data_IF_412769270282
#
_entry.id   IF_412769270282
#
_cell.length_a   1.000
_cell.length_b   1.000
_cell.length_c   1.000
_cell.angle_alpha   90.00
_cell.angle_beta   90.00
_cell.angle_gamma   90.00
#
_symmetry.space_group_name_H-M   'P 1'
#
loop_
_entity.id
_entity.type
_entity.pdbx_description
1 polymer ?
#
# COMPACT_ATOMS: atom_id res chain seq x y z
N UNK A 1 7.98 -16.36 44.07
CA UNK A 1 9.28 -15.40 43.31
C UNK A 1 9.12 -15.07 42.83
N UNK A 2 8.49 -13.70 43.19
CA UNK A 2 8.66 -12.48 42.00
C UNK A 2 9.47 -12.20 41.21
N UNK A 3 10.65 -11.83 41.75
CA UNK A 3 12.10 -12.18 41.11
C UNK A 3 12.04 -12.67 39.42
N UNK A 4 11.43 -14.15 39.49
CA UNK A 4 11.51 -14.67 38.13
C UNK A 4 10.13 -14.17 37.10
N UNK A 5 9.40 -13.41 38.02
CA UNK A 5 8.40 -12.63 37.01
C UNK A 5 9.04 -11.48 36.12
N UNK A 6 10.05 -10.88 36.74
CA UNK A 6 10.88 -9.96 36.07
C UNK A 6 11.53 -9.55 35.02
N UNK A 7 12.56 -10.99 34.95
CA UNK A 7 13.26 -11.19 33.62
C UNK A 7 11.70 -11.71 32.53
N UNK A 8 11.22 -12.31 32.58
CA UNK A 8 9.90 -12.61 31.76
C UNK A 8 9.60 -11.53 31.47
N UNK A 9 9.16 -10.62 31.94
CA UNK A 9 8.34 -9.36 31.58
C UNK A 9 9.53 -8.44 31.13
N UNK A 10 10.67 -8.58 31.20
CA UNK A 10 11.67 -7.58 30.51
C UNK A 10 11.63 -8.25 29.38
N UNK A 11 12.01 -9.81 29.13
CA UNK A 11 11.80 -10.32 27.85
C UNK A 11 10.52 -9.77 26.62
N UNK A 12 9.69 -9.55 27.62
CA UNK A 12 8.08 -9.26 26.58
C UNK A 12 9.07 -8.19 26.37
N UNK A 13 9.18 -7.53 27.00
CA UNK A 13 9.30 -5.95 26.67
C UNK A 13 10.17 -5.65 25.69
N UNK A 14 11.12 -6.13 25.48
CA UNK A 14 12.45 -6.20 24.48
C UNK A 14 12.36 -6.75 22.97
N UNK A 15 11.14 -8.33 23.14
CA UNK A 15 10.39 -8.71 22.09
C UNK A 15 10.07 -7.77 21.70
N UNK A 16 9.36 -6.70 22.25
CA UNK A 16 8.13 -5.81 21.56
C UNK A 16 8.92 -4.72 21.03
N UNK A 17 9.55 -4.18 21.25
CA UNK A 17 10.66 -3.32 20.48
C UNK A 17 11.62 -4.24 19.46
N UNK A 18 11.95 -5.27 19.81
CA UNK A 18 12.88 -5.93 18.68
C UNK A 18 12.02 -6.02 17.24
N UNK A 19 10.92 -6.49 17.39
CA UNK A 19 9.84 -6.50 16.51
C UNK A 19 9.58 -5.08 15.78
N UNK A 20 9.74 -4.07 16.34
CA UNK A 20 9.29 -2.89 15.33
C UNK A 20 9.62 -2.93 14.55
N UNK A 21 11.17 -2.94 14.09
CA UNK A 21 11.71 -2.60 12.81
C UNK A 21 11.22 -4.08 11.88
N UNK A 22 11.05 -4.95 12.38
CA UNK A 22 10.71 -6.06 11.37
C UNK A 22 9.32 -5.87 11.22
N UNK A 23 8.21 -5.73 12.06
CA UNK A 23 7.01 -5.10 11.48
C UNK A 23 7.23 -3.68 10.63
N UNK A 24 7.89 -3.11 10.42
CA UNK A 24 8.16 -1.73 9.39
C UNK A 24 8.49 -2.33 8.34
N UNK A 25 9.06 -3.54 8.25
CA UNK A 25 9.16 -4.20 7.14
C UNK A 25 8.41 -5.02 6.48
N UNK A 26 7.51 -5.34 7.24
CA UNK A 26 6.40 -6.08 7.12
C UNK A 26 5.06 -5.48 6.91
N UNK A 27 5.27 -4.18 7.39
CA UNK A 27 3.99 -3.16 6.82
C UNK A 27 3.53 -3.19 5.33
N UNK A 28 4.05 -3.65 4.49
CA UNK A 28 3.22 -4.47 2.87
C UNK A 28 2.19 -5.24 3.40
N UNK A 29 2.54 -6.16 3.61
CA UNK A 29 2.01 -7.47 4.51
C UNK A 29 1.15 -7.13 5.02
N UNK A 30 1.03 -6.38 6.26
CA UNK A 30 0.09 -5.81 7.15
C UNK A 30 -1.51 -4.86 6.97
N UNK A 31 -0.91 -4.21 5.61
CA UNK A 31 -1.59 -3.40 4.99
C UNK A 31 -2.45 -3.88 3.98
N UNK A 32 -1.80 -4.72 2.92
CA UNK A 32 -2.47 -5.32 2.22
C UNK A 32 -2.56 -6.67 2.35
N UNK A 33 -3.56 -7.42 1.91
CA UNK A 33 -3.83 -8.55 1.81
C UNK A 33 -3.42 -9.38 0.22
N UNK A 34 -2.24 -9.86 0.39
CA UNK A 34 -1.85 -10.45 -0.79
C UNK A 34 -2.74 -11.67 -1.14
N UNK A 35 -3.26 -12.23 -0.55
CA UNK A 35 -4.20 -13.59 -0.65
C UNK A 35 -5.68 -13.30 -1.36
N UNK A 36 -5.99 -11.90 -1.13
CA UNK A 36 -7.45 -11.36 -1.90
C UNK A 36 -6.90 -10.78 -2.64
N UNK A 37 -7.02 -10.39 -3.57
CA UNK A 37 -6.42 -9.53 -4.71
C UNK A 37 -7.57 -8.88 -5.27
N UNK A 38 -8.09 -7.82 -5.72
CA UNK A 38 -8.78 -6.99 -6.00
C UNK A 38 -8.52 -6.58 -7.26
N UNK A 39 -9.75 -6.80 -8.48
CA UNK A 39 -9.55 -5.72 -8.93
C UNK A 39 -10.46 -4.83 -9.78
N UNK A 40 -10.57 -3.78 -10.25
CA UNK A 40 -10.83 -2.30 -9.87
C UNK A 40 -10.83 -2.03 -11.16
N UNK A 41 -12.29 -1.31 -11.73
CA UNK A 41 -12.30 -0.64 -13.35
C UNK A 41 -12.23 0.96 -12.67
N UNK A 42 -11.95 1.63 -12.77
CA UNK A 42 -12.02 3.41 -12.84
C UNK A 42 -11.38 4.00 -13.68
N UNK A 43 -11.39 5.68 -13.52
CA UNK A 43 -11.04 6.44 -13.75
C UNK A 43 -9.70 7.60 -13.03
N UNK A 44 -8.61 7.65 -13.47
CA UNK A 44 -7.50 7.87 -12.70
C UNK A 44 -7.76 9.23 -12.32
N UNK A 45 -8.11 10.22 -11.63
CA UNK A 45 -8.50 11.53 -11.25
C UNK A 45 -6.78 12.49 -10.86
N UNK A 46 -5.72 11.45 -10.37
CA UNK A 46 -4.28 12.01 -9.88
C UNK A 46 -3.66 10.63 -9.98
N UNK A 47 -2.17 11.54 -10.61
CA UNK A 47 -1.10 10.57 -10.62
C UNK A 47 0.02 11.25 -9.64
N UNK A 48 0.44 10.83 -7.89
CA UNK A 48 1.69 11.43 -7.54
C UNK A 48 2.66 10.16 -7.90
N UNK A 49 3.78 10.81 -8.76
CA UNK A 49 4.93 10.24 -9.15
C UNK A 49 5.84 10.45 -7.93
N UNK A 50 6.34 10.10 -6.98
CA UNK A 50 6.64 9.87 -5.80
C UNK A 50 7.98 8.68 -5.40
N UNK A 51 8.74 9.01 -4.64
CA UNK A 51 9.72 7.52 -3.64
C UNK A 51 9.00 7.67 -2.21
N UNK A 52 9.36 6.73 -1.90
CA UNK A 52 9.53 5.41 -2.94
C UNK A 52 8.25 4.89 -3.31
N UNK A 53 7.46 5.14 -3.19
CA UNK A 53 5.82 4.81 -3.59
C UNK A 53 5.23 5.72 -4.92
N UNK A 54 4.89 5.79 -5.61
CA UNK A 54 3.80 6.49 -6.65
C UNK A 54 2.63 6.64 -6.04
N UNK A 55 1.73 6.91 -6.25
CA UNK A 55 0.53 6.04 -6.02
C UNK A 55 -0.81 7.34 -7.07
N UNK A 56 -1.42 6.58 -7.64
CA UNK A 56 -2.84 6.29 -8.28
C UNK A 56 -3.90 6.21 -8.05
N UNK A 57 -4.59 7.88 -8.12
CA UNK A 57 -6.39 8.14 -7.46
C UNK A 57 -7.15 7.41 -8.32
N UNK A 58 -8.26 6.69 -8.21
CA UNK A 58 -9.10 6.87 -9.00
C UNK A 58 -10.58 6.95 -8.86
N UNK A 59 -11.66 7.15 -9.37
CA UNK A 59 -12.79 7.24 -9.41
C UNK A 59 -13.30 6.33 -9.69
N UNK A 60 -13.75 5.56 -9.06
CA UNK A 60 -14.42 4.26 -8.89
C UNK A 60 -16.25 4.13 -8.91
N UNK A 61 -17.42 3.61 -10.05
CA UNK A 61 -18.58 4.06 -9.31
C UNK A 61 -18.89 2.30 -9.65
N UNK A 62 -19.87 2.29 -8.75
CA UNK A 62 -20.14 0.73 -8.03
C UNK A 62 -21.57 0.78 -9.22
N UNK A 63 -22.26 0.01 -9.27
CA UNK A 63 -23.69 -0.74 -9.51
C UNK A 63 -24.66 0.09 -9.73
N UNK A 64 -24.86 0.29 -8.20
CA UNK A 64 -25.47 1.47 -7.88
C UNK A 64 -25.54 3.13 -8.42
N UNK A 65 -24.22 3.24 -8.96
CA UNK A 65 -23.90 4.55 -9.58
C UNK A 65 -23.65 5.37 -8.39
N UNK A 66 -22.59 5.14 -7.53
CA UNK A 66 -22.19 5.63 -6.37
C UNK A 66 -20.65 5.70 -6.45
N UNK A 67 -19.80 6.89 -6.47
CA UNK A 67 -18.69 6.99 -7.07
C UNK A 67 -17.72 7.15 -5.36
N UNK A 68 -16.53 6.09 -5.72
CA UNK A 68 -15.88 5.89 -4.40
C UNK A 68 -14.25 6.10 -5.07
N UNK A 69 -13.50 6.83 -3.92
CA UNK A 69 -12.17 7.27 -4.03
C UNK A 69 -11.52 6.22 -3.53
N UNK A 70 -10.49 5.97 -4.58
CA UNK A 70 -9.81 4.50 -4.64
C UNK A 70 -8.41 5.01 -4.23
N UNK A 71 -7.00 4.29 -3.36
CA UNK A 71 -6.10 4.96 -4.03
C UNK A 71 -4.78 3.61 -3.84
N UNK A 72 -4.21 3.42 -4.98
CA UNK A 72 -3.33 2.49 -5.19
C UNK A 72 -1.71 2.87 -5.42
N UNK A 73 -1.35 2.42 -4.51
CA UNK A 73 0.37 2.28 -4.33
C UNK A 73 0.95 1.59 -5.26
N UNK A 74 2.13 2.63 -5.83
CA UNK A 74 2.78 2.37 -6.97
C UNK A 74 4.36 1.53 -6.76
N UNK A 75 4.89 1.89 -7.90
CA UNK A 75 7.07 1.28 -7.28
C UNK A 75 7.05 2.38 -7.23
N UNK A 76 8.40 2.67 -7.59
CA UNK A 76 9.00 3.94 -7.37
C UNK A 76 8.88 4.40 -8.78
N UNK A 77 8.52 5.62 -9.17
CA UNK A 77 8.72 6.23 -11.18
C UNK A 77 9.41 5.90 -11.57
N UNK A 78 10.54 5.92 -11.59
CA UNK A 78 11.95 5.21 -12.84
C UNK A 78 11.79 3.96 -12.67
N UNK A 79 11.34 2.72 -11.31
CA UNK A 79 11.11 1.47 -11.45
C UNK A 79 9.75 1.39 -12.66
N UNK A 80 8.82 2.00 -12.41
CA UNK A 80 7.22 2.05 -13.24
C UNK A 80 7.99 1.87 -15.17
N UNK A 81 8.84 3.58 -15.00
CA UNK A 81 8.68 3.57 -16.60
C UNK A 81 9.64 2.80 -17.19
N UNK A 82 10.39 1.74 -16.55
CA UNK A 82 11.23 0.97 -17.19
C UNK A 82 10.13 -0.73 -17.16
N UNK A 83 9.42 -0.78 -16.40
CA UNK A 83 8.65 -1.49 -16.35
C UNK A 83 7.20 -1.47 -16.95
N UNK A 84 7.12 -0.07 -18.45
CA UNK A 84 6.28 0.40 -19.17
C UNK A 84 5.22 1.10 -18.69
N UNK A 85 5.11 1.94 -17.23
CA UNK A 85 4.41 2.74 -17.51
C UNK A 85 4.86 4.04 -18.23
N UNK A 86 3.81 4.59 -18.97
CA UNK A 86 3.77 5.83 -20.04
C UNK A 86 3.02 7.01 -19.08
N UNK A 87 3.86 8.11 -18.43
CA UNK A 87 2.99 9.06 -17.99
C UNK A 87 2.17 10.06 -18.92
N UNK A 88 2.58 10.08 -20.39
CA UNK A 88 1.49 10.59 -21.22
C UNK A 88 0.38 9.95 -21.37
N UNK A 89 0.66 8.94 -21.22
CA UNK A 89 -0.49 7.77 -21.61
C UNK A 89 -1.42 7.82 -20.70
N UNK A 90 -1.08 7.00 -19.53
CA UNK A 90 -1.95 6.91 -18.45
C UNK A 90 -1.57 7.91 -17.38
N UNK A 91 -2.65 8.67 -17.59
CA UNK A 91 -2.86 9.93 -16.78
C UNK A 91 -4.07 10.25 -16.02
N UNK A 92 -4.34 11.36 -16.11
CA UNK A 92 -5.61 11.93 -15.61
C UNK A 92 -6.45 12.26 -16.39
N UNK A 93 -8.09 11.16 -15.55
CA UNK A 93 -8.90 11.39 -17.17
C UNK A 93 -8.98 10.30 -17.83
N UNK A 94 -7.89 8.69 -17.72
CA UNK A 94 -7.53 7.37 -18.12
C UNK A 94 -8.45 6.83 -17.47
N UNK A 95 -9.15 5.95 -18.50
CA UNK A 95 -10.22 4.68 -17.92
C UNK A 95 -8.82 3.64 -17.60
N UNK A 96 -8.74 2.97 -16.49
CA UNK A 96 -8.10 1.69 -16.40
C UNK A 96 -8.59 1.08 -15.73
N UNK A 97 -8.00 -0.45 -15.57
CA UNK A 97 -8.60 -1.44 -14.57
C UNK A 97 -6.86 -1.95 -13.82
N UNK A 98 -7.08 -2.17 -12.50
CA UNK A 98 -6.32 -2.67 -11.57
C UNK A 98 -6.34 -3.94 -10.98
#
# INVERSE_FOLDING_TARGET
MTRRVLPVLVSGLVSLFAGAPVWAHHSFAAAFDTTQPVTVKGVITKVRLENPHSCFFLDVRDDSGKVDQWAFEAGTPSGMIRNGYKPDVIKAGTEVTI
#
